data_IF_672501021894
#
_entry.id   IF_672501021894
#
_cell.length_a   1.000
_cell.length_b   1.000
_cell.length_c   1.000
_cell.angle_alpha   90.00
_cell.angle_beta   90.00
_cell.angle_gamma   90.00
#
_symmetry.space_group_name_H-M   'P 1'
#
loop_
_entity.id
_entity.type
_entity.pdbx_description
1 polymer ?
#
# COMPACT_ATOMS: atom_id res chain seq x y z
N UNK A 1 39.41 39.91 29.28
CA UNK A 1 38.82 39.22 29.77
C UNK A 1 37.84 38.67 28.19
N UNK A 2 37.51 37.70 28.01
CA UNK A 2 36.91 37.59 26.26
C UNK A 2 35.32 37.48 26.98
N UNK A 3 34.57 38.26 26.31
CA UNK A 3 32.50 38.10 26.43
C UNK A 3 32.26 37.25 26.16
N UNK A 4 30.94 36.65 26.95
CA UNK A 4 29.97 35.74 27.27
C UNK A 4 29.61 35.88 25.42
N UNK A 5 29.73 34.88 25.15
CA UNK A 5 28.76 34.46 23.54
C UNK A 5 27.01 33.90 24.20
N UNK A 6 26.12 34.14 23.89
CA UNK A 6 24.93 34.64 24.19
C UNK A 6 24.48 33.29 23.24
N UNK A 7 24.07 32.58 23.83
CA UNK A 7 23.77 30.93 22.55
C UNK A 7 22.30 31.40 22.50
N UNK A 8 21.86 32.35 21.51
CA UNK A 8 20.10 32.33 21.20
C UNK A 8 20.03 30.82 20.50
N UNK A 9 18.90 29.94 21.46
CA UNK A 9 18.30 28.78 20.91
C UNK A 9 17.00 29.27 20.11
N UNK A 10 17.60 29.92 18.54
CA UNK A 10 16.65 29.47 17.84
C UNK A 10 16.71 28.29 17.09
N UNK A 11 15.52 27.49 17.95
CA UNK A 11 15.11 26.56 17.47
C UNK A 11 13.45 26.67 16.36
N UNK A 12 13.88 27.43 15.62
CA UNK A 12 12.85 27.72 14.27
C UNK A 12 12.50 26.26 13.86
N UNK A 13 12.02 25.20 14.52
CA UNK A 13 11.76 24.10 13.59
C UNK A 13 10.74 24.48 12.57
N UNK A 14 11.44 23.77 11.56
CA UNK A 14 10.76 23.90 10.19
C UNK A 14 9.57 23.82 10.20
N UNK A 15 8.48 24.67 9.60
CA UNK A 15 7.26 23.76 9.50
C UNK A 15 7.35 23.02 8.01
N UNK A 16 7.81 21.58 8.23
CA UNK A 16 7.72 20.50 7.00
C UNK A 16 5.61 21.30 6.35
N UNK A 17 5.51 21.68 5.71
CA UNK A 17 4.43 21.92 5.08
C UNK A 17 3.94 20.89 4.22
N UNK A 18 2.61 20.36 4.17
CA UNK A 18 2.06 19.44 3.62
C UNK A 18 1.93 18.06 3.87
N UNK A 19 1.84 17.59 4.91
CA UNK A 19 1.50 16.01 4.99
C UNK A 19 -0.05 16.00 4.84
N UNK A 20 -0.49 15.41 3.67
CA UNK A 20 -1.66 14.91 3.07
C UNK A 20 -2.87 14.10 4.03
N UNK A 21 -1.93 13.64 5.17
CA UNK A 21 -2.50 12.43 5.90
C UNK A 21 -1.93 12.59 7.39
N UNK A 22 -2.48 11.95 8.40
CA UNK A 22 -2.69 12.07 9.88
C UNK A 22 -1.60 11.82 10.01
N UNK A 23 -0.68 12.33 10.87
CA UNK A 23 0.67 12.02 11.62
C UNK A 23 0.66 12.40 12.67
N UNK A 24 0.93 11.59 13.82
CA UNK A 24 1.53 11.90 15.24
C UNK A 24 2.65 12.80 15.02
N UNK A 25 2.15 13.85 16.17
CA UNK A 25 3.66 14.70 16.35
C UNK A 25 4.18 14.39 17.68
N UNK A 26 5.63 14.04 17.50
CA UNK A 26 6.15 14.32 19.20
C UNK A 26 5.55 15.08 19.85
N UNK A 27 4.95 14.48 20.79
CA UNK A 27 4.77 15.34 22.84
C UNK A 27 5.39 15.19 23.75
N UNK A 28 6.30 15.61 24.01
CA UNK A 28 6.96 15.68 25.48
C UNK A 28 5.92 16.05 26.89
N UNK A 29 5.46 15.11 27.47
CA UNK A 29 5.20 15.51 28.47
C UNK A 29 5.40 15.60 30.07
N UNK A 30 5.97 16.69 30.39
CA UNK A 30 6.55 17.29 32.02
C UNK A 30 5.47 16.29 32.83
N UNK A 31 6.28 15.49 33.50
CA UNK A 31 5.69 14.69 34.93
C UNK A 31 6.44 15.07 35.95
N UNK A 32 5.02 15.40 37.23
CA UNK A 32 5.76 15.73 38.25
C UNK A 32 6.02 14.58 39.27
N UNK A 33 7.56 15.23 40.06
CA UNK A 33 7.85 13.87 41.04
C UNK A 33 6.95 13.06 42.09
N UNK A 34 6.07 14.04 42.41
CA UNK A 34 5.04 13.00 42.97
C UNK A 34 4.18 12.07 42.77
N UNK A 35 3.86 12.49 41.12
CA UNK A 35 3.28 11.17 40.05
C UNK A 35 3.90 10.03 40.41
N UNK A 36 4.97 10.49 40.17
CA UNK A 36 6.26 9.57 40.32
C UNK A 36 6.18 8.47 41.67
N UNK A 37 6.53 8.88 41.82
CA UNK A 37 6.50 8.49 43.79
C UNK A 37 5.33 8.07 44.21
N UNK A 38 3.97 8.21 43.57
CA UNK A 38 2.55 8.19 43.92
C UNK A 38 1.87 6.71 42.97
N UNK A 39 1.96 6.65 41.72
CA UNK A 39 1.50 6.74 40.95
C UNK A 39 2.50 5.18 40.36
N UNK A 40 3.76 5.16 39.90
CA UNK A 40 4.76 4.63 39.59
C UNK A 40 5.22 3.31 40.12
N UNK A 41 4.70 2.02 40.51
CA UNK A 41 5.18 1.13 41.45
C UNK A 41 6.67 0.31 40.39
N UNK A 42 7.26 -0.54 41.07
CA UNK A 42 8.15 -0.88 40.95
C UNK A 42 7.38 -2.15 39.74
N UNK A 43 8.32 -2.77 38.73
CA UNK A 43 8.22 -4.05 38.32
C UNK A 43 8.17 -5.44 39.14
N UNK A 44 6.90 -6.55 38.48
CA UNK A 44 6.67 -7.85 38.76
C UNK A 44 7.75 -8.54 39.30
N UNK A 45 7.84 -9.17 40.16
CA UNK A 45 8.83 -10.08 40.56
C UNK A 45 9.16 -11.21 38.92
N UNK A 46 8.33 -11.75 38.69
CA UNK A 46 8.51 -12.74 37.41
C UNK A 46 9.19 -11.99 35.90
N UNK A 47 8.40 -10.42 35.90
CA UNK A 47 9.35 -9.70 34.87
C UNK A 47 10.48 -9.38 35.39
N UNK A 48 11.27 -8.75 36.51
CA UNK A 48 12.30 -8.95 37.16
C UNK A 48 13.19 -9.94 36.62
N UNK A 49 12.96 -10.91 36.61
CA UNK A 49 13.29 -12.08 36.17
C UNK A 49 13.37 -12.83 34.21
N UNK A 50 12.33 -12.04 33.97
CA UNK A 50 13.08 -11.80 32.35
C UNK A 50 13.67 -11.09 32.03
N UNK A 51 13.86 -9.77 32.63
CA UNK A 51 14.77 -8.86 31.95
C UNK A 51 16.07 -8.98 32.85
N UNK A 52 16.45 -9.53 33.47
CA UNK A 52 17.70 -10.28 34.33
C UNK A 52 18.35 -11.71 33.29
N UNK A 53 17.26 -12.47 32.66
CA UNK A 53 17.51 -13.36 31.75
C UNK A 53 18.04 -12.57 30.30
N UNK A 54 17.14 -11.79 29.76
CA UNK A 54 17.93 -11.00 28.57
C UNK A 54 19.53 -9.90 29.28
N UNK A 55 19.20 -9.80 30.49
CA UNK A 55 20.65 -9.16 30.90
C UNK A 55 21.77 -9.70 30.36
N UNK A 56 21.72 -11.14 31.01
CA UNK A 56 22.79 -12.22 30.36
C UNK A 56 22.59 -13.04 28.96
N UNK A 57 21.53 -12.96 28.22
CA UNK A 57 21.60 -13.25 26.65
C UNK A 57 22.48 -12.06 26.35
N UNK A 58 22.73 -11.11 26.53
CA UNK A 58 22.89 -9.87 25.90
C UNK A 58 24.68 -9.71 26.26
N UNK A 59 24.93 -10.20 27.69
CA UNK A 59 26.76 -10.71 28.20
C UNK A 59 27.18 -11.61 26.80
N UNK A 60 26.92 -12.58 26.42
CA UNK A 60 27.51 -13.46 25.55
C UNK A 60 27.99 -12.65 24.40
N UNK A 61 27.33 -12.49 23.39
CA UNK A 61 27.78 -11.22 22.23
C UNK A 61 28.91 -10.27 22.43
N UNK A 62 29.06 -9.84 23.88
CA UNK A 62 30.13 -8.68 23.93
C UNK A 62 31.43 -9.61 24.53
N UNK A 63 31.17 -11.15 25.29
CA UNK A 63 32.48 -11.59 25.29
C UNK A 63 32.63 -12.44 24.21
N UNK A 64 32.00 -12.77 23.42
CA UNK A 64 32.77 -13.24 22.03
C UNK A 64 33.14 -12.69 21.41
N UNK A 65 32.73 -11.10 21.09
CA UNK A 65 33.44 -10.52 20.29
C UNK A 65 35.10 -10.40 20.49
N UNK A 66 35.13 -10.35 21.78
CA UNK A 66 36.95 -10.50 22.36
C UNK A 66 37.79 -11.88 21.51
N UNK A 67 38.59 -11.98 21.00
CA UNK A 67 39.32 -12.92 20.45
C UNK A 67 40.37 -13.13 21.58
N UNK A 68 40.35 -12.60 22.17
CA UNK A 68 41.90 -12.84 23.69
C UNK A 68 41.07 -13.01 24.68
N UNK A 69 41.95 -14.09 25.23
CA UNK A 69 41.56 -14.82 26.07
C UNK A 69 41.53 -13.49 27.54
N UNK A 70 42.26 -13.07 27.88
CA UNK A 70 42.52 -11.72 28.64
C UNK A 70 41.97 -10.75 28.65
N UNK A 71 40.84 -10.75 27.66
CA UNK A 71 40.04 -9.41 27.42
C UNK A 71 38.85 -9.83 27.48
N UNK A 72 38.73 -11.17 27.27
CA UNK A 72 37.52 -12.06 27.46
C UNK A 72 37.18 -12.10 29.06
N UNK A 73 38.38 -12.61 29.75
CA UNK A 73 37.82 -11.73 31.54
C UNK A 73 37.78 -10.93 31.78
N UNK A 74 38.51 -9.66 31.24
CA UNK A 74 38.05 -8.43 31.51
C UNK A 74 36.81 -7.84 31.01
N UNK A 75 36.63 -8.26 30.27
CA UNK A 75 34.99 -8.17 29.69
C UNK A 75 34.36 -8.88 30.18
N UNK A 76 34.18 -9.95 30.31
CA UNK A 76 33.07 -10.69 31.42
C UNK A 76 33.37 -10.09 33.02
N UNK A 77 34.38 -9.38 33.59
CA UNK A 77 34.47 -9.25 34.95
C UNK A 77 33.49 -7.88 34.97
N UNK A 78 33.68 -7.55 33.60
CA UNK A 78 33.04 -6.29 33.58
C UNK A 78 31.74 -5.82 33.17
N UNK A 79 30.84 -6.88 32.53
CA UNK A 79 29.92 -7.09 31.80
C UNK A 79 28.83 -7.35 33.11
N UNK A 80 29.85 -7.96 33.86
CA UNK A 80 28.86 -8.86 34.80
C UNK A 80 28.45 -8.00 36.44
N UNK A 81 29.85 -7.21 36.55
CA UNK A 81 29.19 -6.00 37.41
C UNK A 81 28.27 -5.41 37.04
N UNK A 82 27.74 -5.17 35.70
CA UNK A 82 27.01 -3.82 35.24
C UNK A 82 25.50 -4.86 35.48
N UNK A 83 25.53 -6.22 35.09
CA UNK A 83 24.61 -6.61 35.12
C UNK A 83 23.92 -7.10 36.81
N UNK A 84 24.53 -7.55 38.04
CA UNK A 84 24.66 -7.26 39.13
C UNK A 84 24.04 -5.86 39.68
N UNK A 85 24.82 -4.67 39.24
CA UNK A 85 24.42 -3.86 39.81
C UNK A 85 22.79 -3.09 38.94
N UNK A 86 22.88 -3.72 37.87
CA UNK A 86 21.10 -3.62 37.14
C UNK A 86 19.94 -4.39 37.78
N UNK A 87 20.80 -5.51 38.47
CA UNK A 87 19.23 -6.36 39.47
C UNK A 87 19.62 -6.15 40.43
N UNK A 88 20.29 -4.97 41.22
CA UNK A 88 19.84 -4.54 42.48
C UNK A 88 19.07 -3.06 42.49
N UNK A 89 19.09 -3.26 40.95
CA UNK A 89 18.57 -1.23 40.73
C UNK A 89 16.81 -1.70 40.38
N UNK A 90 16.81 -3.02 39.48
CA UNK A 90 15.69 -3.20 39.63
C UNK A 90 14.17 -2.87 40.12
N UNK A 91 14.35 -3.73 41.22
CA UNK A 91 13.35 -3.92 42.55
C UNK A 91 13.14 -2.09 42.84
N UNK A 92 13.97 -1.05 42.79
CA UNK A 92 13.93 0.34 43.12
C UNK A 92 13.23 0.97 42.00
N UNK A 93 13.30 0.92 40.57
CA UNK A 93 12.91 1.88 39.79
C UNK A 93 11.61 1.95 39.73
N UNK A 94 10.92 3.08 39.70
CA UNK A 94 9.45 3.26 39.38
C UNK A 94 9.94 3.00 37.97
N UNK A 95 8.27 2.31 37.81
CA UNK A 95 8.34 2.05 36.54
C UNK A 95 6.51 2.89 35.69
N UNK A 96 6.52 3.66 34.98
CA UNK A 96 5.42 4.06 34.12
C UNK A 96 4.16 2.81 34.61
N UNK A 97 2.29 3.38 35.09
CA UNK A 97 1.67 2.40 34.38
C UNK A 97 1.48 2.01 33.56
N UNK A 98 1.51 2.35 32.32
CA UNK A 98 1.58 2.33 30.57
C UNK A 98 2.25 1.15 30.30
N UNK A 99 3.84 1.02 31.32
CA UNK A 99 4.48 -0.63 31.14
C UNK A 99 3.79 -1.62 31.62
N UNK A 100 3.77 -2.10 30.35
CA UNK A 100 2.86 -3.96 30.52
C UNK A 100 4.18 -5.07 30.67
N UNK A 101 3.57 -5.73 30.95
CA UNK A 101 4.71 -6.91 31.60
C UNK A 101 5.14 -7.64 30.07
N UNK A 102 3.86 -7.70 29.45
CA UNK A 102 4.71 -7.98 27.52
C UNK A 102 5.31 -7.46 26.86
N UNK A 103 6.02 -6.00 27.62
CA UNK A 103 7.04 -5.10 26.86
C UNK A 103 8.00 -5.43 27.35
N UNK A 104 8.11 -6.73 28.10
CA UNK A 104 9.76 -6.85 28.13
C UNK A 104 9.78 -8.43 27.85
N UNK A 105 9.19 -8.98 26.84
CA UNK A 105 9.36 -10.16 26.35
C UNK A 105 9.99 -9.90 24.77
N UNK A 106 11.24 -10.11 25.15
CA UNK A 106 12.15 -10.27 23.47
C UNK A 106 11.32 -10.97 22.56
N UNK A 107 11.10 -12.30 23.16
CA UNK A 107 10.32 -13.37 21.39
C UNK A 107 9.55 -12.68 21.14
N UNK A 108 8.47 -12.08 21.93
CA UNK A 108 6.96 -12.01 21.77
C UNK A 108 6.79 -10.60 20.70
N UNK A 109 7.50 -9.37 21.29
CA UNK A 109 7.96 -8.55 20.26
C UNK A 109 8.59 -9.32 18.82
N UNK A 110 9.34 -9.83 18.49
CA UNK A 110 9.81 -10.26 17.70
C UNK A 110 9.03 -11.23 16.99
N UNK A 111 7.85 -11.90 17.29
CA UNK A 111 6.97 -12.72 16.47
C UNK A 111 5.67 -11.08 16.16
N UNK A 112 5.64 -10.49 16.98
CA UNK A 112 5.01 -9.51 16.50
C UNK A 112 5.48 -8.81 15.02
N UNK A 113 6.57 -8.57 15.14
CA UNK A 113 7.23 -7.88 14.39
C UNK A 113 7.62 -8.63 12.89
N UNK A 114 7.92 -9.80 12.86
CA UNK A 114 7.53 -11.10 12.00
C UNK A 114 6.27 -10.92 11.74
N UNK A 115 5.40 -10.90 12.25
CA UNK A 115 3.69 -10.38 12.13
C UNK A 115 3.17 -9.25 10.99
N UNK A 116 3.80 -8.22 11.60
CA UNK A 116 3.36 -7.25 10.96
C UNK A 116 4.46 -6.65 9.53
N UNK A 117 5.82 -7.18 9.26
CA UNK A 117 6.09 -7.47 8.17
C UNK A 117 5.89 -8.43 7.81
N UNK A 118 5.12 -9.65 7.44
CA UNK A 118 4.42 -10.18 6.64
C UNK A 118 3.23 -9.46 6.11
N UNK A 119 2.40 -8.93 7.43
CA UNK A 119 1.39 -8.00 6.54
C UNK A 119 1.35 -6.96 5.64
N UNK A 120 2.53 -6.57 6.09
CA UNK A 120 3.00 -5.09 5.13
C UNK A 120 3.77 -5.77 3.97
N UNK A 121 3.87 -6.91 3.55
CA UNK A 121 4.86 -7.67 2.54
C UNK A 121 3.22 -7.81 1.87
N UNK A 122 2.61 -8.48 2.33
CA UNK A 122 1.22 -8.63 1.51
C UNK A 122 0.18 -7.75 0.93
N UNK A 123 0.81 -6.90 2.29
CA UNK A 123 -0.65 -5.33 1.35
C UNK A 123 0.75 -4.77 -0.13
N UNK A 124 1.76 -4.23 0.27
CA UNK A 124 1.77 -4.23 -0.62
C UNK A 124 1.90 -4.51 -1.86
N UNK A 125 2.62 -6.38 -2.08
CA UNK A 125 2.02 -7.09 -3.56
C UNK A 125 0.94 -6.60 -3.94
N UNK A 126 -0.28 -6.60 -2.43
CA UNK A 126 -2.12 -5.89 -3.30
C UNK A 126 -1.89 -4.78 -4.02
N UNK A 127 -1.33 -4.02 -3.41
CA UNK A 127 -1.23 -2.47 -4.07
C UNK A 127 -0.51 -2.46 -5.38
N UNK A 128 0.66 -3.43 -5.63
CA UNK A 128 1.24 -3.36 -6.77
C UNK A 128 0.70 -4.23 -7.49
N UNK A 129 0.01 -5.01 -7.80
CA UNK A 129 -1.54 -6.13 -8.23
C UNK A 129 -2.16 -4.91 -9.08
N UNK A 130 -2.65 -4.24 -7.97
CA UNK A 130 -3.97 -2.93 -7.98
C UNK A 130 -3.32 -2.02 -9.34
N UNK A 131 -1.58 -1.79 -8.95
CA UNK A 131 -1.45 -0.50 -9.55
C UNK A 131 -1.55 -0.93 -11.12
N UNK A 132 -0.63 -2.44 -11.41
CA UNK A 132 -0.58 -3.19 -12.62
C UNK A 132 -1.99 -3.15 -13.44
N UNK A 133 -3.39 -3.28 -12.49
CA UNK A 133 -4.13 -3.44 -13.15
C UNK A 133 -4.78 -1.84 -13.61
N UNK A 134 -4.81 -1.19 -12.38
CA UNK A 134 -4.84 0.38 -13.01
C UNK A 134 -4.42 0.08 -14.37
N UNK A 135 -3.22 0.53 -14.08
CA UNK A 135 -2.13 0.74 -15.46
C UNK A 135 -2.75 -0.05 -16.75
N UNK A 136 -3.09 -1.02 -16.82
CA UNK A 136 -3.80 -2.05 -17.96
C UNK A 136 -4.93 -1.54 -18.60
N UNK A 137 -5.61 -1.01 -17.69
CA UNK A 137 -7.41 -0.55 -17.96
C UNK A 137 -6.74 0.86 -18.31
N UNK A 138 -6.23 1.64 -18.01
CA UNK A 138 -5.88 2.96 -18.49
C UNK A 138 -5.51 2.79 -19.51
N UNK A 139 -4.54 1.87 -20.48
CA UNK A 139 -4.03 1.97 -21.72
C UNK A 139 -5.14 1.34 -22.79
N UNK A 140 -6.24 0.78 -22.28
CA UNK A 140 -7.45 0.46 -22.72
C UNK A 140 -8.53 1.49 -22.64
N UNK A 141 -8.41 2.31 -21.63
CA UNK A 141 -9.28 3.19 -22.19
C UNK A 141 -8.90 4.50 -22.80
N UNK A 142 -7.38 4.43 -22.95
CA UNK A 142 -6.92 5.01 -24.11
C UNK A 142 -6.86 5.02 -25.34
N UNK A 143 -6.82 3.48 -25.81
CA UNK A 143 -7.45 2.95 -27.12
C UNK A 143 -8.89 3.30 -27.46
N UNK A 144 -9.84 3.30 -26.54
CA UNK A 144 -10.90 3.20 -26.66
C UNK A 144 -11.60 4.31 -27.12
N UNK A 145 -10.75 5.38 -26.36
CA UNK A 145 -11.22 6.95 -26.42
C UNK A 145 -10.60 7.55 -27.95
N UNK A 146 -9.43 7.07 -28.13
CA UNK A 146 -9.26 7.00 -29.43
C UNK A 146 -10.01 6.86 -30.28
N UNK A 147 -10.37 5.83 -30.66
CA UNK A 147 -11.20 4.68 -31.46
C UNK A 147 -12.64 5.93 -31.61
N UNK A 148 -13.37 5.94 -30.19
CA UNK A 148 -14.57 7.15 -30.27
C UNK A 148 -14.30 8.59 -30.90
N UNK A 149 -12.98 8.98 -30.86
CA UNK A 149 -12.58 10.01 -31.39
C UNK A 149 -12.63 10.00 -32.88
N UNK A 150 -12.04 8.83 -33.56
CA UNK A 150 -11.95 8.84 -34.91
C UNK A 150 -13.60 8.47 -35.44
N UNK A 151 -14.42 7.58 -34.99
CA UNK A 151 -15.57 7.46 -35.60
C UNK A 151 -16.06 9.04 -35.41
N UNK A 152 -15.94 9.59 -34.13
CA UNK A 152 -16.76 11.40 -34.28
C UNK A 152 -16.35 12.19 -35.54
N UNK A 153 -14.93 12.17 -35.53
CA UNK A 153 -14.58 12.59 -36.50
C UNK A 153 -14.94 12.21 -38.29
N UNK A 154 -15.18 10.79 -38.04
CA UNK A 154 -15.71 10.12 -39.65
C UNK A 154 -16.94 10.74 -39.47
N UNK A 155 -17.72 10.38 -38.70
CA UNK A 155 -19.33 10.49 -38.63
C UNK A 155 -19.73 12.45 -38.91
N UNK A 156 -18.87 13.14 -38.27
CA UNK A 156 -18.97 14.56 -38.62
C UNK A 156 -18.22 15.20 -40.58
N UNK A 157 -17.26 13.89 -40.72
CA UNK A 157 -17.14 13.98 -42.17
C UNK A 157 -18.14 13.82 -43.15
N UNK A 158 -18.54 12.70 -42.25
CA UNK A 158 -19.84 12.25 -43.70
C UNK A 158 -21.01 12.96 -43.56
N UNK A 159 -21.54 13.38 -42.35
CA UNK A 159 -22.74 14.33 -42.40
C UNK A 159 -21.93 15.79 -42.87
N UNK A 160 -20.85 16.36 -43.34
CA UNK A 160 -20.38 17.01 -43.54
C UNK A 160 -20.54 17.13 -45.60
N UNK A 161 -20.52 15.75 -45.99
CA UNK A 161 -20.48 15.65 -47.09
C UNK A 161 -21.90 15.26 -47.62
N UNK A 162 -22.83 14.53 -46.99
CA UNK A 162 -24.32 14.28 -46.99
C UNK A 162 -24.79 15.93 -47.21
N UNK A 163 -24.42 16.99 -46.34
CA UNK A 163 -24.68 18.41 -46.40
C UNK A 163 -24.26 18.93 -47.91
N UNK A 164 -23.40 18.68 -48.28
CA UNK A 164 -22.76 18.99 -49.26
C UNK A 164 -23.68 18.22 -50.60
N UNK A 165 -23.33 17.10 -50.75
CA UNK A 165 -24.19 16.03 -51.64
C UNK A 165 -25.57 16.80 -51.62
N UNK A 166 -26.45 17.01 -50.84
CA UNK A 166 -27.73 17.35 -51.05
C UNK A 166 -27.88 18.60 -50.86
N UNK A 167 -27.16 19.46 -50.97
CA UNK A 167 -27.15 21.17 -51.75
C UNK A 167 -26.77 21.41 -53.32
N UNK A 168 -26.06 19.88 -53.92
CA UNK A 168 -25.82 19.76 -55.13
C UNK A 168 -27.01 18.94 -56.32
N UNK A 169 -28.05 18.32 -55.29
CA UNK A 169 -28.92 17.32 -55.85
C UNK A 169 -30.07 18.26 -56.04
N UNK A 170 -30.91 18.05 -57.42
CA UNK A 170 -31.95 18.58 -58.02
C UNK A 170 -32.84 19.02 -56.79
N UNK A 171 -33.79 20.42 -57.09
CA UNK A 171 -34.87 20.21 -56.19
C UNK A 171 -35.89 19.45 -56.38
N UNK A 172 -35.70 18.62 -57.39
CA UNK A 172 -37.17 17.07 -57.23
C UNK A 172 -36.60 16.52 -56.36
N UNK A 173 -35.60 15.91 -56.49
CA UNK A 173 -35.05 14.57 -55.41
C UNK A 173 -35.32 15.47 -53.78
N UNK A 174 -34.90 16.62 -53.50
CA UNK A 174 -35.10 17.38 -52.55
C UNK A 174 -36.14 16.98 -51.94
N UNK A 175 -37.48 17.17 -52.75
CA UNK A 175 -38.65 17.30 -52.44
C UNK A 175 -39.43 16.01 -51.90
N UNK A 176 -38.65 14.76 -52.87
CA UNK A 176 -38.92 13.32 -52.41
C UNK A 176 -38.49 12.61 -51.06
N UNK A 177 -37.41 13.64 -50.62
CA UNK A 177 -36.86 12.97 -49.53
C UNK A 177 -37.36 14.03 -48.16
N UNK A 178 -37.76 14.79 -48.44
CA UNK A 178 -38.90 15.76 -47.21
C UNK A 178 -40.05 15.09 -46.89
N UNK A 179 -40.56 14.07 -47.71
CA UNK A 179 -41.81 14.00 -47.49
C UNK A 179 -41.59 13.09 -46.08
N UNK A 180 -42.74 12.72 -45.76
CA UNK A 180 -42.81 11.76 -43.86
C UNK A 180 -42.65 10.54 -44.50
N UNK A 181 -42.23 9.48 -43.81
CA UNK A 181 -41.88 8.33 -44.59
C UNK A 181 -43.63 7.19 -44.08
N UNK A 182 -44.26 7.05 -45.16
CA UNK A 182 -45.44 6.70 -45.22
C UNK A 182 -45.40 5.42 -44.98
N UNK A 183 -46.55 5.22 -43.56
CA UNK A 183 -46.34 3.55 -43.30
C UNK A 183 -46.88 3.04 -44.12
N UNK A 184 -46.37 1.95 -44.74
CA UNK A 184 -46.62 0.81 -45.83
C UNK A 184 -46.02 1.06 -47.40
N UNK A 185 -44.55 0.26 -47.61
CA UNK A 185 -44.50 -0.20 -48.83
C UNK A 185 -43.71 -0.83 -49.18
N UNK A 186 -42.69 -1.96 -49.23
CA UNK A 186 -41.48 -2.17 -49.65
C UNK A 186 -40.24 -2.12 -49.32
N UNK A 187 -39.92 -3.07 -48.41
CA UNK A 187 -38.83 -3.36 -48.47
C UNK A 187 -37.86 -3.65 -49.89
N UNK A 188 -37.38 -2.91 -50.21
CA UNK A 188 -36.64 -3.21 -51.37
C UNK A 188 -35.73 -3.92 -51.20
N UNK A 189 -35.93 -5.23 -50.90
CA UNK A 189 -35.14 -6.83 -51.17
C UNK A 189 -33.83 -6.63 -51.86
N UNK A 190 -32.78 -5.68 -51.92
CA UNK A 190 -31.25 -5.99 -52.54
C UNK A 190 -30.86 -7.78 -52.47
N UNK A 191 -31.79 -8.31 -53.33
CA UNK A 191 -30.71 -9.63 -53.25
C UNK A 191 -29.40 -9.58 -53.97
N UNK A 192 -28.69 -9.42 -53.58
CA UNK A 192 -27.11 -9.65 -53.62
C UNK A 192 -27.06 -11.22 -54.53
N UNK A 193 -27.11 -11.23 -55.81
CA UNK A 193 -27.37 -12.38 -56.30
C UNK A 193 -25.23 -12.72 -56.54
N UNK A 194 -24.87 -13.24 -55.75
CA UNK A 194 -23.05 -13.77 -55.92
C UNK A 194 -22.60 -13.48 -54.32
N UNK A 195 -22.64 -14.27 -53.68
CA UNK A 195 -21.62 -14.73 -52.66
C UNK A 195 -22.24 -16.10 -52.07
N UNK A 196 -21.49 -16.89 -52.37
CA UNK A 196 -22.02 -18.56 -51.63
C UNK A 196 -21.42 -18.14 -50.50
N UNK A 197 -22.00 -18.62 -49.56
CA UNK A 197 -21.72 -19.34 -47.99
C UNK A 197 -20.15 -18.21 -46.94
N UNK A 198 -21.07 -17.57 -46.48
CA UNK A 198 -20.47 -17.64 -44.83
C UNK A 198 -21.30 -16.51 -44.16
N UNK A 199 -21.96 -17.05 -43.88
CA UNK A 199 -23.13 -16.61 -42.73
C UNK A 199 -22.53 -16.34 -41.30
N UNK A 200 -20.97 -15.95 -41.10
CA UNK A 200 -21.03 -15.35 -39.76
C UNK A 200 -21.79 -14.19 -39.02
N UNK A 201 -22.40 -14.62 -38.54
CA UNK A 201 -22.92 -14.19 -37.24
C UNK A 201 -22.30 -13.00 -36.22
N UNK A 202 -22.50 -11.48 -36.12
CA UNK A 202 -21.55 -10.69 -35.60
C UNK A 202 -21.59 -10.86 -34.13
N UNK A 203 -22.52 -11.72 -33.05
CA UNK A 203 -22.44 -12.08 -32.29
C UNK A 203 -21.40 -13.28 -31.02
N UNK A 204 -20.58 -13.85 -32.30
CA UNK A 204 -19.67 -14.81 -32.02
C UNK A 204 -18.40 -14.45 -31.74
N UNK A 205 -18.09 -12.98 -32.41
CA UNK A 205 -16.86 -12.12 -31.54
C UNK A 205 -16.28 -12.29 -30.46
N UNK A 206 -17.24 -12.07 -29.33
CA UNK A 206 -17.06 -11.61 -28.04
C UNK A 206 -17.51 -13.12 -26.62
N UNK A 207 -17.87 -14.43 -27.16
CA UNK A 207 -17.52 -14.91 -26.11
C UNK A 207 -16.06 -15.92 -26.21
N UNK A 208 -15.41 -14.94 -24.78
CA UNK A 208 -14.86 -15.40 -24.12
C UNK A 208 -14.56 -17.12 -24.15
N UNK A 209 -12.94 -17.55 -24.25
CA UNK A 209 -13.00 -18.63 -23.77
C UNK A 209 -13.06 -18.74 -21.98
N UNK A 210 -14.17 -19.59 -21.62
CA UNK A 210 -14.35 -19.80 -20.09
C UNK A 210 -12.46 -19.99 -19.18
N UNK A 211 -12.40 -19.52 -18.16
CA UNK A 211 -11.39 -20.11 -17.47
C UNK A 211 -11.47 -21.42 -16.95
N UNK A 212 -10.67 -22.15 -17.45
CA UNK A 212 -10.32 -23.46 -17.06
C UNK A 212 -9.87 -23.12 -15.57
N UNK A 213 -10.74 -24.06 -14.76
CA UNK A 213 -10.88 -23.87 -13.52
C UNK A 213 -9.74 -25.36 -13.15
N UNK A 214 -8.38 -25.02 -13.02
CA UNK A 214 -7.23 -26.25 -12.53
C UNK A 214 -7.55 -26.17 -11.18
N UNK A 215 -9.27 -27.42 -10.92
CA UNK A 215 -7.77 -28.34 -9.95
C UNK A 215 -7.04 -28.55 -9.42
N UNK A 216 -6.60 -27.72 -8.41
CA UNK A 216 -5.43 -27.67 -8.00
C UNK A 216 -5.78 -29.10 -6.67
N UNK A 217 -5.58 -30.22 -7.09
CA UNK A 217 -5.23 -31.25 -6.45
C UNK A 217 -4.09 -31.04 -4.59
N UNK A 218 -5.22 -30.85 -4.06
CA UNK A 218 -4.92 -30.67 -2.52
C UNK A 218 -4.29 -32.00 -2.01
N UNK A 219 -2.76 -32.13 -2.22
CA UNK A 219 -2.43 -33.49 -1.96
C UNK A 219 -2.29 -33.14 -0.47
N UNK A 220 -3.18 -34.49 0.56
CA UNK A 220 -3.75 -34.41 1.73
C UNK A 220 -2.25 -35.01 2.28
N UNK A 221 -1.29 -34.78 2.50
CA UNK A 221 -0.62 -35.25 3.59
C UNK A 221 -0.53 -35.98 5.38
N UNK A 222 -0.83 -37.17 5.23
CA UNK A 222 -1.21 -37.96 6.72
C UNK A 222 0.49 -38.36 7.25
#
# INVERSE_FOLDING_TARGET
MPPKRKHAGDDASQEDDSKRYAYLKPHVRRVPEKTIKSKWAPLSEPVQEKVMGMFHSLERPVIMRNHNERKRIEAQGAVQAVVRNLGKRLPRMPFSPITKDSNFDYESALNEHRSLESHLATMNDSVDLLKAEIAKEEALLAGETKSLQEMDKNAKRAEAERKRQTKNEHPVLRQLDALPPTEGSGSSEFTLLGAKDNQVTLDEVWTAPEPHVLALSTYHCV
#
